data_IF_105414409310
#
_entry.id   IF_105414409310
#
_cell.length_a   1.000
_cell.length_b   1.000
_cell.length_c   1.000
_cell.angle_alpha   90.00
_cell.angle_beta   90.00
_cell.angle_gamma   90.00
#
_symmetry.space_group_name_H-M   'P 1'
#
loop_
_entity.id
_entity.type
_entity.pdbx_description
1 polymer ?
#
# COMPACT_ATOMS: atom_id res chain seq x y z
N UNK A 1 -23.68 11.14 -6.89
CA UNK A 1 -23.24 11.86 -6.02
C UNK A 1 -23.24 11.31 -4.66
N UNK A 2 -22.37 10.76 -4.44
CA UNK A 2 -21.79 10.52 -2.59
C UNK A 2 -22.35 11.56 -1.58
N UNK A 3 -23.41 11.34 -1.35
CA UNK A 3 -23.88 12.03 0.31
C UNK A 3 -22.25 11.81 0.87
N UNK A 4 -21.54 12.57 0.80
CA UNK A 4 -20.49 12.64 1.62
C UNK A 4 -20.73 12.81 3.06
N UNK A 5 -21.39 12.04 4.04
CA UNK A 5 -21.99 12.23 5.39
C UNK A 5 -21.23 13.14 6.31
N UNK A 6 -21.53 14.47 6.75
CA UNK A 6 -21.39 16.02 7.39
C UNK A 6 -20.25 15.48 7.88
N UNK A 7 -20.10 14.50 9.14
CA UNK A 7 -18.83 14.42 9.17
C UNK A 7 -17.40 13.95 8.95
N UNK A 8 -17.72 13.43 7.32
CA UNK A 8 -16.37 13.41 6.75
C UNK A 8 -15.99 14.93 6.10
N UNK A 9 -16.91 15.96 5.91
CA UNK A 9 -16.46 17.23 5.42
C UNK A 9 -16.07 17.82 6.74
N UNK A 10 -16.21 17.38 8.03
CA UNK A 10 -15.91 18.20 8.91
C UNK A 10 -14.31 17.72 9.44
N UNK A 11 -14.20 16.41 8.51
CA UNK A 11 -12.48 15.62 8.85
C UNK A 11 -11.72 16.63 8.10
N UNK A 12 -11.90 16.83 6.84
CA UNK A 12 -11.47 17.70 5.50
C UNK A 12 -10.66 19.04 6.22
N UNK A 13 -11.40 19.77 6.97
CA UNK A 13 -11.29 21.46 7.37
C UNK A 13 -9.85 20.98 8.31
N UNK A 14 -9.37 20.32 8.77
CA UNK A 14 -7.93 20.07 9.22
C UNK A 14 -6.97 19.53 8.49
N UNK A 15 -6.43 20.90 7.40
CA UNK A 15 -5.16 20.46 6.72
C UNK A 15 -4.16 18.86 6.65
N UNK A 16 -5.18 17.89 5.62
CA UNK A 16 -4.03 16.80 5.58
C UNK A 16 -3.05 16.99 5.12
N UNK A 17 -2.02 16.54 5.59
CA UNK A 17 -0.58 16.39 5.02
C UNK A 17 -0.23 15.64 3.65
N UNK A 18 -0.38 17.43 2.63
CA UNK A 18 -0.28 16.46 1.03
C UNK A 18 1.17 15.38 1.02
N UNK A 19 0.98 14.77 0.70
CA UNK A 19 2.45 13.41 0.06
C UNK A 19 2.50 13.40 -1.34
N UNK A 20 3.80 14.31 -1.39
CA UNK A 20 4.41 13.74 -2.95
C UNK A 20 5.04 12.38 -3.28
N UNK A 21 5.55 12.21 -2.29
CA UNK A 21 6.76 11.08 -2.14
C UNK A 21 6.47 10.43 -0.79
N UNK A 22 6.73 8.93 -1.02
CA UNK A 22 7.12 7.86 -0.55
C UNK A 22 8.85 8.35 0.61
N UNK A 23 8.27 8.31 1.83
CA UNK A 23 9.61 9.26 2.39
C UNK A 23 10.17 7.88 3.37
N UNK A 24 11.48 7.87 3.14
CA UNK A 24 12.46 6.66 3.86
C UNK A 24 12.21 5.95 4.57
N UNK A 25 11.33 6.04 6.21
CA UNK A 25 10.84 5.31 6.69
C UNK A 25 9.94 3.95 6.66
N UNK A 26 8.82 4.94 5.72
CA UNK A 26 7.68 4.19 4.73
C UNK A 26 8.51 3.36 3.29
N UNK A 27 9.67 3.99 2.94
CA UNK A 27 9.74 3.07 1.91
C UNK A 27 10.68 1.83 2.48
N UNK A 28 11.66 2.22 3.47
CA UNK A 28 12.23 1.07 4.52
C UNK A 28 11.22 -0.24 4.43
N UNK A 29 9.76 0.69 5.43
CA UNK A 29 9.06 -0.34 5.87
C UNK A 29 8.31 -1.14 4.93
N UNK A 30 8.33 -0.64 3.52
CA UNK A 30 7.53 -1.45 2.89
C UNK A 30 8.22 -2.28 1.55
N UNK A 31 9.66 -1.68 1.32
CA UNK A 31 10.65 -2.74 0.95
C UNK A 31 10.95 -4.10 1.33
N UNK A 32 10.96 -4.03 2.80
CA UNK A 32 11.39 -5.31 3.77
C UNK A 32 10.19 -5.94 3.78
N UNK A 33 9.09 -5.47 3.83
CA UNK A 33 7.59 -6.31 4.14
C UNK A 33 7.21 -6.82 3.25
N UNK A 34 7.76 -5.90 1.93
CA UNK A 34 7.11 -6.92 0.28
C UNK A 34 8.24 -8.09 0.23
N UNK A 35 9.96 -7.60 0.49
CA UNK A 35 10.90 -8.51 -0.10
C UNK A 35 11.27 -9.62 0.86
N UNK A 36 10.92 -9.47 1.62
CA UNK A 36 11.90 -10.88 3.08
C UNK A 36 10.50 -11.10 3.90
N UNK A 37 9.75 -10.24 4.73
CA UNK A 37 9.48 -9.88 5.93
C UNK A 37 7.83 -11.38 6.07
N UNK A 38 7.18 -10.49 4.56
CA UNK A 38 6.03 -11.42 4.73
C UNK A 38 6.48 -13.68 4.27
N UNK A 39 7.24 -13.29 3.94
CA UNK A 39 7.93 -14.79 3.86
C UNK A 39 8.26 -15.43 4.64
N UNK A 40 8.89 -14.80 5.61
CA UNK A 40 9.43 -14.84 7.09
C UNK A 40 8.55 -15.54 8.00
N UNK A 41 7.41 -14.69 7.72
CA UNK A 41 6.31 -14.96 8.53
C UNK A 41 5.47 -16.02 8.47
N UNK A 42 5.68 -16.41 6.97
CA UNK A 42 5.36 -17.81 6.84
C UNK A 42 3.38 -16.99 5.73
N UNK A 43 3.42 -16.02 5.57
CA UNK A 43 2.48 -15.41 4.97
C UNK A 43 2.57 -14.49 4.02
N UNK A 44 3.35 -15.51 2.91
CA UNK A 44 3.92 -14.29 1.67
C UNK A 44 2.54 -13.95 0.86
N UNK A 45 2.65 -12.09 0.28
CA UNK A 45 1.70 -12.03 -0.37
C UNK A 45 1.57 -12.68 -1.63
N UNK A 46 -0.17 -13.25 -2.19
CA UNK A 46 -0.51 -14.49 -3.02
C UNK A 46 -1.61 -13.22 -3.82
N UNK A 47 -1.77 -12.38 -3.66
CA UNK A 47 -3.23 -11.54 -4.61
C UNK A 47 -1.85 -9.65 -4.54
N UNK A 48 -2.28 -9.38 -5.31
CA UNK A 48 -2.27 -8.32 -6.11
C UNK A 48 -3.50 -7.50 -6.57
N UNK A 49 -4.16 -6.72 -5.05
CA UNK A 49 -5.14 -5.77 -5.73
C UNK A 49 -5.06 -4.43 -6.04
N UNK A 50 -5.36 -3.59 -7.79
CA UNK A 50 -5.58 -2.37 -7.38
C UNK A 50 -7.06 -1.89 -7.60
N UNK A 51 -7.10 -1.08 -7.31
CA UNK A 51 -8.82 0.24 -7.09
C UNK A 51 -8.36 1.66 -7.56
N UNK A 52 -9.18 1.72 -8.76
CA UNK A 52 -9.40 3.19 -9.36
C UNK A 52 -10.05 3.54 -8.06
N UNK A 53 -9.74 4.98 -7.52
CA UNK A 53 -10.81 5.83 -6.76
C UNK A 53 -11.24 6.59 -7.56
N UNK A 54 -10.67 7.14 -8.35
CA UNK A 54 -11.54 7.70 -9.82
C UNK A 54 -13.36 7.26 -10.48
N UNK A 55 -13.18 6.22 -10.54
CA UNK A 55 -14.56 5.35 -10.68
C UNK A 55 -15.41 5.69 -9.24
N UNK A 56 -15.25 6.00 -8.49
CA UNK A 56 -15.76 6.00 -6.50
C UNK A 56 -15.99 6.94 -6.49
N UNK A 57 -14.94 8.23 -6.70
CA UNK A 57 -15.76 9.83 -5.69
C UNK A 57 -14.59 10.57 -6.91
N UNK A 58 -15.10 11.69 -6.75
CA UNK A 58 -14.34 13.06 -7.78
C UNK A 58 -13.54 13.73 -6.55
N UNK A 59 -13.23 13.03 -4.86
CA UNK A 59 -12.89 14.54 -3.82
C UNK A 59 -12.12 13.28 -3.55
N UNK A 60 -10.52 13.66 -3.98
CA UNK A 60 -9.73 13.04 -3.97
C UNK A 60 -9.03 13.21 -2.61
N UNK A 61 -9.41 13.86 -1.89
CA UNK A 61 -8.97 13.70 -0.40
C UNK A 61 -9.83 13.10 0.56
N UNK A 62 -10.86 12.44 -0.03
CA UNK A 62 -11.49 11.46 0.87
C UNK A 62 -10.82 9.95 0.79
N UNK A 63 -10.43 10.08 -0.04
CA UNK A 63 -9.46 8.39 -0.22
C UNK A 63 -9.12 7.94 -0.19
N UNK A 64 -7.82 8.09 0.55
CA UNK A 64 -7.25 7.24 1.59
C UNK A 64 -8.29 7.24 3.50
N UNK A 65 -9.11 7.81 3.52
CA UNK A 65 -9.82 7.30 4.63
C UNK A 65 -10.97 6.61 4.01
N UNK A 66 -11.52 6.59 3.22
CA UNK A 66 -12.41 5.13 2.02
C UNK A 66 -11.74 4.19 2.45
N UNK A 67 -10.49 4.05 2.14
CA UNK A 67 -9.24 2.82 2.00
C UNK A 67 -8.91 2.70 3.38
N UNK A 68 -8.71 3.31 4.21
CA UNK A 68 -8.82 3.40 6.13
C UNK A 68 -9.73 2.59 6.36
N UNK A 69 -11.12 3.36 6.35
CA UNK A 69 -12.45 1.83 6.92
C UNK A 69 -12.80 0.68 6.13
N UNK A 70 -12.16 0.74 4.47
CA UNK A 70 -12.16 -0.85 3.95
C UNK A 70 -11.19 -1.65 4.75
N UNK A 71 -10.04 -1.25 5.13
CA UNK A 71 -8.99 -2.74 5.54
C UNK A 71 -9.72 -2.78 7.25
N UNK A 72 -9.80 -1.07 7.84
CA UNK A 72 -10.10 -1.13 9.78
C UNK A 72 -11.39 -2.12 9.73
N UNK A 73 -12.73 -1.64 8.96
CA UNK A 73 -13.63 -1.55 9.92
C UNK A 73 -14.46 -2.91 8.81
N UNK A 74 -14.10 -2.98 7.43
CA UNK A 74 -14.57 -4.31 6.67
C UNK A 74 -13.78 -5.63 6.60
N UNK A 75 -12.89 -4.95 5.92
CA UNK A 75 -11.82 -6.31 4.95
C UNK A 75 -11.36 -7.08 6.72
N UNK A 76 -10.76 -6.12 7.56
CA UNK A 76 -10.04 -6.93 8.62
C UNK A 76 -11.64 -7.80 9.81
N UNK A 77 -12.63 -7.05 9.62
CA UNK A 77 -13.85 -7.83 10.49
C UNK A 77 -14.02 -9.47 9.55
N UNK A 78 -14.20 -9.46 8.14
CA UNK A 78 -14.74 -10.21 7.09
C UNK A 78 -13.14 -11.53 7.55
N UNK A 79 -12.17 -10.76 7.57
CA UNK A 79 -11.14 -11.56 7.38
C UNK A 79 -11.19 -12.81 9.35
N UNK A 80 -10.80 -11.64 9.91
CA UNK A 80 -10.96 -12.65 11.00
C UNK A 80 -12.56 -13.45 11.43
N UNK A 81 -13.83 -13.11 10.80
CA UNK A 81 -14.42 -13.83 11.36
C UNK A 81 -14.45 -15.26 10.01
N UNK A 82 -13.89 -15.33 9.32
CA UNK A 82 -13.67 -15.64 7.46
C UNK A 82 -13.02 -17.12 8.42
N UNK A 83 -11.51 -16.86 9.06
CA UNK A 83 -10.22 -17.52 9.15
C UNK A 83 -10.30 -17.84 11.14
N UNK A 84 -11.33 -17.54 11.94
CA UNK A 84 -10.65 -17.50 12.83
C UNK A 84 -11.97 -18.35 13.94
N UNK A 85 -11.62 -19.92 13.89
CA UNK A 85 -12.46 -21.31 14.19
C UNK A 85 -12.68 -20.74 15.53
N UNK A 86 -13.43 -21.82 16.22
CA UNK A 86 -13.78 -22.40 17.84
C UNK A 86 -12.68 -22.29 18.79
N UNK A 87 -11.67 -23.07 18.06
CA UNK A 87 -10.25 -23.65 18.71
C UNK A 87 -8.63 -23.03 18.08
N UNK A 88 -9.14 -22.18 17.56
CA UNK A 88 -7.83 -21.32 16.84
C UNK A 88 -7.98 -19.94 16.11
N UNK A 89 -7.44 -19.09 16.83
CA UNK A 89 -7.67 -17.43 16.58
C UNK A 89 -6.69 -17.93 14.90
N UNK A 90 -7.71 -16.83 14.48
CA UNK A 90 -6.83 -16.40 12.86
C UNK A 90 -5.40 -15.65 12.92
N UNK A 91 -4.70 -16.25 11.96
CA UNK A 91 -3.41 -15.46 11.78
C UNK A 91 -3.77 -13.49 12.24
N UNK A 92 -2.38 -13.03 12.25
CA UNK A 92 -2.94 -11.51 11.87
C UNK A 92 -3.24 -10.93 10.33
N UNK A 93 -4.17 -10.39 10.00
CA UNK A 93 -4.39 -9.99 8.23
C UNK A 93 -3.19 -8.99 7.79
N UNK A 94 -2.18 -9.67 6.85
CA UNK A 94 -0.95 -9.31 5.97
C UNK A 94 -1.09 -8.57 4.76
N UNK A 95 -1.33 -6.68 4.99
CA UNK A 95 -0.70 -6.45 3.47
C UNK A 95 -0.07 -5.30 3.60
N UNK A 96 0.27 -4.68 2.69
CA UNK A 96 0.97 -3.98 1.94
C UNK A 96 0.40 -2.65 1.25
N UNK A 97 0.07 -1.61 0.72
CA UNK A 97 -0.16 -0.52 -0.16
C UNK A 97 0.71 0.51 -0.64
N UNK A 98 0.27 1.07 -1.61
CA UNK A 98 1.26 2.11 -2.04
C UNK A 98 -0.13 2.72 -2.70
N UNK A 99 -0.48 4.49 -2.49
CA UNK A 99 -1.26 5.47 -3.50
C UNK A 99 -0.42 5.35 -4.65
N UNK A 100 -0.63 5.73 -6.01
CA UNK A 100 -0.43 6.83 -6.96
C UNK A 100 -1.56 7.97 -7.46
N UNK A 101 -1.02 8.87 -7.71
CA UNK A 101 -2.12 9.75 -8.13
C UNK A 101 -1.61 10.46 -9.87
N UNK A 102 -1.75 9.34 -10.70
CA UNK A 102 -1.10 9.44 -12.25
C UNK A 102 -1.97 9.34 -13.33
N UNK A 103 -1.91 10.01 -14.24
CA UNK A 103 -2.84 9.44 -15.80
C UNK A 103 -1.53 9.42 -16.66
N UNK A 104 -2.00 7.88 -17.63
CA UNK A 104 -1.07 7.95 -18.57
C UNK A 104 0.86 8.16 -18.12
N UNK A 105 1.06 7.84 -16.72
CA UNK A 105 2.47 7.96 -16.43
C UNK A 105 2.75 9.71 -16.26
N UNK A 106 1.84 10.25 -15.95
CA UNK A 106 1.97 11.59 -16.19
C UNK A 106 1.75 11.95 -14.21
N UNK A 107 1.97 12.66 -13.48
CA UNK A 107 1.78 12.89 -12.14
C UNK A 107 0.40 14.08 -11.88
N UNK A 108 -0.54 13.82 -11.18
CA UNK A 108 -1.38 14.77 -11.33
C UNK A 108 -0.92 15.48 -9.55
N UNK A 109 -0.92 16.68 -9.66
CA UNK A 109 -1.30 17.33 -8.44
C UNK A 109 -2.31 18.24 -8.08
N UNK A 110 -3.18 17.99 -8.33
CA UNK A 110 -4.61 17.70 -8.00
C UNK A 110 -5.48 16.74 -7.21
N UNK A 111 -6.25 16.96 -6.32
CA UNK A 111 -7.42 16.18 -5.74
C UNK A 111 -8.54 16.23 -5.82
N UNK A 112 -8.64 17.78 -6.41
CA UNK A 112 -10.32 17.63 -7.13
C UNK A 112 -10.49 16.75 -8.18
N UNK A 113 -11.86 17.55 -8.84
CA UNK A 113 -12.55 16.65 -9.66
C UNK A 113 -11.71 15.59 -10.95
N UNK A 114 -10.42 16.35 -10.82
CA UNK A 114 -9.37 15.68 -12.19
C UNK A 114 -8.47 14.83 -11.59
N UNK A 115 -8.36 14.29 -10.11
CA UNK A 115 -7.43 13.36 -9.50
C UNK A 115 -7.75 11.97 -10.51
N UNK A 116 -6.78 11.18 -10.11
CA UNK A 116 -6.86 10.17 -10.71
C UNK A 116 -6.01 9.03 -9.51
N UNK A 117 -6.69 8.82 -8.50
CA UNK A 117 -5.66 8.05 -7.33
C UNK A 117 -6.25 6.54 -7.15
N UNK A 118 -4.95 5.69 -8.10
CA UNK A 118 -4.97 4.34 -7.78
C UNK A 118 -4.55 3.97 -6.35
N UNK A 119 -4.91 2.96 -5.79
CA UNK A 119 -4.45 2.12 -4.68
C UNK A 119 -3.92 0.71 -5.03
N UNK A 120 -2.68 0.09 -4.97
CA UNK A 120 -1.89 -0.51 -5.07
C UNK A 120 -1.91 -1.23 -3.64
N UNK A 121 -2.69 -2.49 -3.70
CA UNK A 121 -2.94 -3.33 -2.52
C UNK A 121 -2.33 -4.93 -2.43
N UNK A 122 -1.40 -5.07 -1.83
CA UNK A 122 -0.71 -6.82 -1.67
C UNK A 122 -1.23 -7.23 -0.22
N UNK A 123 -2.11 -7.98 -0.26
CA UNK A 123 -2.57 -9.01 0.88
C UNK A 123 -2.42 -10.60 0.96
N UNK A 124 -1.87 -10.93 1.90
CA UNK A 124 -2.02 -12.59 2.17
C UNK A 124 -3.28 -13.24 2.41
N UNK A 125 -3.59 -13.66 1.77
CA UNK A 125 -5.10 -14.82 1.98
C UNK A 125 -4.73 -16.59 1.97
N UNK A 126 -5.06 -17.22 3.70
CA UNK A 126 -4.67 -18.54 3.46
C UNK A 126 -5.42 -19.05 2.52
N UNK A 127 -4.75 -20.47 1.65
CA UNK A 127 -5.23 -21.06 0.62
C UNK A 127 -6.70 -21.78 1.24
N UNK A 128 -7.10 -21.83 2.15
CA UNK A 128 -8.09 -22.98 2.77
C UNK A 128 -9.56 -22.51 2.07
N UNK A 129 -9.30 -20.87 0.97
CA UNK A 129 -10.89 -20.73 0.42
C UNK A 129 -10.82 -19.97 -0.59
N UNK A 130 -10.65 -21.28 -1.78
CA UNK A 130 -11.12 -20.27 -2.93
C UNK A 130 -11.96 -19.69 -3.46
N UNK A 131 -12.99 -19.75 -2.80
CA UNK A 131 -14.48 -18.69 -3.01
C UNK A 131 -14.58 -17.30 -2.85
N UNK A 132 -13.10 -16.44 -2.66
CA UNK A 132 -13.17 -15.04 -1.85
C UNK A 132 -12.73 -14.17 -2.51
N UNK A 133 -12.23 -14.41 -3.47
CA UNK A 133 -11.83 -12.81 -4.33
C UNK A 133 -13.19 -12.10 -4.62
N UNK A 134 -15.06 -12.95 -4.55
CA UNK A 134 -15.59 -11.89 -5.19
C UNK A 134 -15.88 -11.58 -4.10
N UNK A 135 -15.99 -11.64 -2.46
CA UNK A 135 -16.00 -11.06 -1.54
C UNK A 135 -15.55 -10.26 -1.18
N UNK A 136 -14.08 -9.72 -1.74
CA UNK A 136 -13.50 -8.59 -1.56
C UNK A 136 -14.15 -7.40 -2.46
N UNK A 137 -14.71 -7.37 -3.79
CA UNK A 137 -15.62 -6.51 -4.50
C UNK A 137 -16.59 -5.77 -3.37
N UNK A 138 -17.70 -7.16 -2.79
CA UNK A 138 -18.53 -7.22 -2.31
C UNK A 138 -18.81 -5.81 -0.87
N UNK A 139 -17.32 -6.71 -0.10
CA UNK A 139 -16.88 -6.16 0.60
C UNK A 139 -16.45 -4.65 0.51
N UNK A 140 -15.70 -4.43 -0.27
CA UNK A 140 -15.65 -2.51 -0.79
C UNK A 140 -17.10 -2.24 -1.28
N UNK A 141 -17.53 -2.55 -2.03
CA UNK A 141 -18.81 -2.21 -2.01
C UNK A 141 -20.01 -1.51 -0.71
N UNK A 142 -20.17 -2.53 -0.01
CA UNK A 142 -20.49 -2.12 1.58
C UNK A 142 -19.99 -0.80 2.09
N UNK A 143 -18.76 -0.61 1.70
CA UNK A 143 -18.28 0.95 2.06
C UNK A 143 -18.49 2.28 1.21
N UNK A 144 -18.47 2.45 -0.37
CA UNK A 144 -19.03 3.06 -1.12
C UNK A 144 -20.16 2.95 -1.00
N UNK A 145 -21.56 3.06 0.08
CA UNK A 145 -22.77 3.37 0.60
C UNK A 145 -23.81 2.79 -0.52
N UNK A 146 -23.35 1.47 -1.15
CA UNK A 146 -24.71 0.64 -1.77
C UNK A 146 -25.13 1.11 -3.34
N UNK A 147 -23.56 2.22 -3.49
CA UNK A 147 -23.50 1.64 -5.19
C UNK A 147 -22.54 0.83 -5.67
N UNK A 148 -23.44 0.03 -6.89
CA UNK A 148 -22.73 -0.62 -7.31
C UNK A 148 -21.57 -0.38 -8.25
N UNK A 149 -20.29 -1.00 -7.49
CA UNK A 149 -18.81 -0.80 -8.54
C UNK A 149 -18.66 -0.51 -9.62
N UNK A 150 -18.82 0.53 -10.40
CA UNK A 150 -18.40 0.54 -11.73
C UNK A 150 -16.76 -0.77 -12.08
N UNK A 151 -17.56 -1.33 -13.17
CA UNK A 151 -16.70 -2.47 -13.82
C UNK A 151 -15.61 -2.03 -13.69
N UNK A 152 -14.37 -2.56 -13.78
CA UNK A 152 -12.81 -2.17 -13.83
C UNK A 152 -12.55 -1.17 -12.75
N UNK A 153 -13.40 -1.14 -11.56
CA UNK A 153 -12.42 -0.29 -10.63
C UNK A 153 -11.82 -1.37 -9.74
N UNK A 154 -12.20 -2.50 -9.23
CA UNK A 154 -11.58 -3.51 -8.88
C UNK A 154 -10.48 -4.10 -9.54
N UNK A 155 -9.39 -4.53 -9.65
CA UNK A 155 -8.36 -5.54 -10.48
C UNK A 155 -7.64 -6.46 -9.52
N UNK A 156 -7.75 -7.59 -9.75
CA UNK A 156 -7.51 -8.74 -8.66
C UNK A 156 -6.71 -9.78 -9.38
N UNK A 157 -5.20 -9.62 -9.37
CA UNK A 157 -4.59 -10.64 -9.91
C UNK A 157 -3.57 -11.47 -8.70
N UNK A 158 -3.26 -13.07 -9.13
CA UNK A 158 -2.90 -13.94 -7.97
C UNK A 158 -1.35 -13.36 -8.34
N UNK A 159 -0.97 -13.31 -7.51
CA UNK A 159 0.85 -12.93 -7.29
C UNK A 159 1.62 -14.44 -7.73
N UNK A 160 1.76 -15.04 -8.96
CA UNK A 160 2.80 -15.71 -9.08
C UNK A 160 4.77 -15.34 -8.44
N UNK A 161 4.93 -16.93 -8.09
CA UNK A 161 6.26 -17.15 -7.83
C UNK A 161 7.36 -16.37 -8.81
N UNK A 162 8.20 -15.19 -8.30
CA UNK A 162 8.79 -14.48 -8.82
C UNK A 162 8.70 -13.28 -9.18
N UNK A 163 7.72 -12.42 -8.97
CA UNK A 163 7.06 -11.86 -9.50
C UNK A 163 7.13 -9.95 -8.56
N UNK A 164 6.77 -11.09 -7.35
CA UNK A 164 7.16 -9.72 -6.23
C UNK A 164 8.00 -8.75 -6.54
N UNK A 165 9.22 -9.57 -6.93
CA UNK A 165 10.65 -8.30 -6.96
C UNK A 165 9.93 -7.32 -8.01
N UNK A 166 9.22 -7.66 -8.84
CA UNK A 166 9.00 -6.38 -9.85
C UNK A 166 7.90 -5.50 -9.32
N UNK A 167 7.10 -6.07 -8.27
CA UNK A 167 5.47 -5.37 -7.82
C UNK A 167 6.69 -4.91 -6.70
N UNK A 168 7.48 -5.10 -5.81
CA UNK A 168 8.45 -4.27 -5.28
C UNK A 168 9.02 -2.98 -5.80
N UNK A 169 9.47 -3.09 -6.71
CA UNK A 169 10.24 -1.98 -7.36
C UNK A 169 9.08 -1.08 -8.23
N UNK A 170 8.26 -1.52 -8.36
CA UNK A 170 6.62 -0.93 -9.16
C UNK A 170 5.93 -0.40 -7.89
N UNK A 171 5.93 -0.43 -6.57
CA UNK A 171 5.49 0.05 -5.41
C UNK A 171 6.66 0.97 -4.60
N UNK A 172 7.48 0.80 -5.50
CA UNK A 172 8.52 1.72 -4.60
C UNK A 172 8.96 2.88 -5.70
N UNK A 173 8.22 2.95 -7.11
CA UNK A 173 8.70 4.08 -7.42
C UNK A 173 8.57 5.78 -7.54
N UNK A 174 7.43 5.63 -6.61
CA UNK A 174 7.13 7.21 -5.95
C UNK A 174 8.02 7.39 -4.56
N UNK A 175 9.16 7.09 -4.27
CA UNK A 175 10.07 6.77 -3.20
C UNK A 175 10.94 8.49 -3.44
N UNK A 176 10.82 9.09 -2.51
CA UNK A 176 11.65 10.34 -2.46
C UNK A 176 13.27 10.09 -3.03
N UNK A 177 13.54 10.54 -3.61
CA UNK A 177 14.93 10.59 -4.81
C UNK A 177 16.00 10.42 -3.56
N UNK A 178 16.22 10.88 -2.40
CA UNK A 178 17.41 10.66 -1.29
C UNK A 178 17.11 9.03 -1.32
N UNK A 179 16.05 8.14 -1.63
CA UNK A 179 15.70 7.28 -0.89
C UNK A 179 16.21 5.84 -1.91
N UNK A 180 17.27 6.34 -2.76
CA UNK A 180 17.26 5.16 -4.28
C UNK A 180 18.21 3.85 -3.89
N UNK A 181 18.71 3.98 -3.03
CA UNK A 181 18.86 2.13 -2.19
C UNK A 181 17.45 1.43 -2.29
N UNK A 182 16.65 1.62 -1.95
CA UNK A 182 14.77 1.24 -2.55
C UNK A 182 14.65 1.02 -3.56
N UNK A 183 14.77 1.80 -4.52
CA UNK A 183 14.76 2.20 -5.99
C UNK A 183 14.90 3.02 -6.21
N UNK A 184 15.95 2.71 -7.63
CA UNK A 184 16.37 3.72 -8.60
C UNK A 184 16.47 4.28 -9.32
N UNK A 185 14.95 3.84 -9.92
CA UNK A 185 13.64 3.96 -10.78
C UNK A 185 12.67 4.98 -10.54
N UNK A 186 13.07 6.16 -9.44
CA UNK A 186 12.24 6.94 -8.72
C UNK A 186 11.45 7.63 -9.86
N UNK A 187 10.50 7.68 -9.65
CA UNK A 187 9.24 8.59 -10.47
C UNK A 187 8.38 9.68 -9.68
N UNK A 188 7.65 10.59 -9.73
CA UNK A 188 6.83 11.52 -9.24
C UNK A 188 5.45 10.57 -9.06
N UNK A 189 4.69 10.83 -8.64
CA UNK A 189 3.45 9.63 -7.96
C UNK A 189 1.88 11.04 -7.77
N UNK A 190 2.12 12.12 -8.17
CA UNK A 190 1.12 13.46 -8.15
C UNK A 190 1.35 13.57 -6.53
N UNK A 191 0.15 14.14 -6.04
CA UNK A 191 -0.23 14.46 -4.57
C UNK A 191 -1.31 13.21 -4.33
N UNK A 192 -1.37 13.14 -2.82
CA UNK A 192 -1.91 12.20 -1.79
C UNK A 192 -2.52 12.90 -0.49
N UNK A 193 -3.72 12.93 -0.30
CA UNK A 193 -4.18 13.48 0.62
C UNK A 193 -3.50 12.83 2.06
N UNK A 194 -2.42 12.61 2.68
CA UNK A 194 -2.06 11.67 3.95
C UNK A 194 -1.01 11.19 3.44
N UNK A 195 -0.97 9.19 3.78
CA UNK A 195 0.21 8.72 4.11
C UNK A 195 -0.03 8.01 2.89
N UNK A 196 1.10 7.89 1.60
CA UNK A 196 1.02 7.18 0.18
C UNK A 196 1.20 6.10 0.36
N UNK A 197 1.57 5.22 1.48
CA UNK A 197 2.50 3.58 1.38
C UNK A 197 2.34 3.35 3.38
N UNK A 198 1.50 2.12 3.08
CA UNK A 198 1.76 1.35 4.82
C UNK A 198 1.35 -0.09 4.89
N UNK A 199 1.59 -0.81 5.66
CA UNK A 199 2.17 -2.23 6.13
C UNK A 199 0.87 -2.39 7.08
N UNK A 200 0.79 -3.69 6.91
CA UNK A 200 -0.39 -4.24 8.18
C UNK A 200 0.82 -4.44 9.50
N UNK A 201 0.28 -4.63 10.84
CA UNK A 201 0.95 -4.05 12.15
C UNK A 201 2.10 -5.06 11.98
N UNK A 202 1.69 -6.29 11.76
CA UNK A 202 2.38 -7.17 11.51
C UNK A 202 3.87 -7.61 10.98
N UNK A 203 3.68 -6.48 10.06
CA UNK A 203 4.59 -6.28 9.00
C UNK A 203 5.50 -4.89 9.54
N UNK A 204 4.90 -3.82 10.36
CA UNK A 204 5.46 -2.66 10.83
C UNK A 204 7.23 -2.83 11.04
N UNK A 205 7.60 -1.38 11.52
CA UNK A 205 8.97 -1.64 11.70
C UNK A 205 8.88 -2.12 13.38
N UNK A 206 8.48 -2.10 14.32
CA UNK A 206 8.34 -3.12 15.33
C UNK A 206 8.83 -4.54 15.16
N UNK A 207 7.99 -5.15 14.44
CA UNK A 207 7.84 -6.70 14.17
C UNK A 207 8.92 -6.96 12.99
N UNK A 208 9.29 -6.16 12.03
CA UNK A 208 10.52 -6.35 11.60
C UNK A 208 11.82 -6.22 12.60
N UNK A 209 11.94 -5.30 13.03
CA UNK A 209 13.42 -5.42 14.38
C UNK A 209 13.19 -6.37 15.47
N UNK A 210 12.10 -7.12 16.01
CA UNK A 210 11.89 -7.89 16.60
C UNK A 210 12.33 -9.52 15.55
N UNK A 211 11.77 -9.64 14.13
CA UNK A 211 12.26 -10.78 13.51
C UNK A 211 13.80 -10.44 13.17
N UNK A 212 13.99 -9.40 12.93
CA UNK A 212 15.75 -9.45 12.39
C UNK A 212 16.64 -9.32 13.74
N UNK A 213 16.32 -9.10 14.86
CA UNK A 213 16.74 -9.37 16.19
C UNK A 213 17.02 -11.12 16.06
N UNK A 214 15.78 -12.11 16.19
CA UNK A 214 15.28 -13.05 15.92
C UNK A 214 16.43 -13.67 15.40
N UNK A 215 16.65 -13.55 14.18
CA UNK A 215 17.62 -14.21 12.93
C UNK A 215 19.09 -13.63 12.87
N UNK A 216 19.51 -12.96 13.77
CA UNK A 216 20.52 -12.04 13.27
C UNK A 216 20.56 -11.05 12.38
N UNK A 217 20.02 -10.79 11.52
CA UNK A 217 19.89 -9.56 10.40
C UNK A 217 20.05 -8.49 10.94
N UNK A 218 21.35 -7.48 10.44
CA UNK A 218 21.96 -6.42 10.37
C UNK A 218 21.83 -5.76 9.03
N UNK A 219 20.17 -5.02 9.40
CA UNK A 219 19.77 -3.92 7.91
C UNK A 219 20.85 -3.06 7.47
N UNK A 220 21.41 -2.45 6.86
CA UNK A 220 22.34 -1.36 6.53
C UNK A 220 21.04 -0.22 7.29
N UNK A 221 21.86 0.70 7.87
CA UNK A 221 21.15 2.19 8.60
C UNK A 221 21.41 3.32 7.35
N UNK A 222 20.89 4.07 7.81
CA UNK A 222 20.35 5.65 6.93
C UNK A 222 21.76 6.12 6.87
N UNK A 223 22.95 6.14 7.56
CA UNK A 223 24.54 6.42 7.59
C UNK A 223 24.97 6.05 6.49
N UNK A 224 24.95 4.59 6.51
CA UNK A 224 25.74 3.53 5.37
C UNK A 224 24.66 3.62 4.04
N UNK A 225 23.85 4.19 3.82
CA UNK A 225 22.78 4.42 2.79
C UNK A 225 23.65 6.06 1.94
N UNK A 226 23.52 7.07 2.83
CA UNK A 226 24.31 8.14 2.48
C UNK A 226 25.98 7.70 1.77
N UNK A 227 26.77 7.15 2.58
CA UNK A 227 28.12 6.26 2.24
C UNK A 227 27.95 5.94 1.02
N UNK A 228 26.99 5.01 0.98
CA UNK A 228 26.73 4.21 -0.19
C UNK A 228 26.22 5.31 -1.59
N UNK A 229 25.56 6.36 -1.76
CA UNK A 229 24.90 7.00 -2.19
C UNK A 229 26.00 7.76 -3.07
N UNK A 230 26.57 8.78 -2.12
CA UNK A 230 27.94 9.55 -2.54
C UNK A 230 29.10 8.94 -2.97
N UNK A 231 29.21 7.90 -2.60
CA UNK A 231 30.77 6.90 -3.56
C UNK A 231 29.89 6.62 -4.82
N UNK A 232 28.74 6.06 -4.96
CA UNK A 232 28.11 5.95 -6.18
C UNK A 232 27.85 6.93 -7.09
N UNK A 233 27.67 8.44 -6.95
CA UNK A 233 27.89 9.47 -7.76
C UNK A 233 29.54 9.99 -8.16
N UNK A 234 30.26 9.41 -7.39
CA UNK A 234 31.67 9.43 -7.70
C UNK A 234 31.79 8.96 -9.24
N UNK A 235 31.35 7.63 -9.38
CA UNK A 235 31.82 6.96 -10.44
C UNK A 235 31.17 7.14 -11.85
N UNK A 236 30.19 7.93 -11.60
CA UNK A 236 28.95 8.29 -12.82
C UNK A 236 29.76 9.22 -13.35
N UNK A 237 30.88 10.28 -13.06
CA UNK A 237 31.04 11.55 -13.52
C UNK A 237 32.48 11.33 -14.77
N UNK A 238 33.08 9.98 -14.90
CA UNK A 238 33.89 9.21 -15.93
C UNK A 238 33.49 8.75 -16.72
N UNK A 239 32.66 8.58 -17.12
CA UNK A 239 31.74 8.47 -18.57
C UNK A 239 31.33 9.27 -19.81
#
# INVERSE_FOLDING_TARGET
>A
MLILNKRLKKMTNNYYNISKTIKYKSAQTLYYAIGELSETINQPFNYFITINFKNITDDGYIVPILFAKFRRDKLSKWYYRTFSTKTQKAPPLTYAYCFENALNKQPIYSLGHDHNIHLHFLIHLPDLHLLELDDIEEIFEKICSSHSVPAGTIHIEKIWNGSLKNIRKYLLKGVDPSCQYFCNDNQPQGDIAGKRAGTSRNLGPKNRRKIDKLNNITRPTPQLLNYFNQNNSKYKKTG
#
